data_IF_565629832337
#
_entry.id   IF_565629832337
#
_cell.length_a   1.000
_cell.length_b   1.000
_cell.length_c   1.000
_cell.angle_alpha   90.00
_cell.angle_beta   90.00
_cell.angle_gamma   90.00
#
_symmetry.space_group_name_H-M   'P 1'
#
loop_
_entity.id
_entity.type
_entity.pdbx_description
1 polymer ?
#
# COMPACT_ATOMS: atom_id res chain seq x y z
N UNK A 1 18.31 -8.16 1.20
CA UNK A 1 16.94 -7.42 0.37
C UNK A 1 15.94 -6.64 1.81
N UNK A 2 15.96 -5.49 1.86
CA UNK A 2 15.13 -4.87 2.75
C UNK A 2 13.35 -5.01 1.91
N UNK A 3 12.51 -5.07 3.40
CA UNK A 3 11.46 -5.39 2.79
C UNK A 3 10.45 -4.30 2.39
N UNK A 4 10.95 -3.44 2.49
CA UNK A 4 9.92 -2.44 1.50
C UNK A 4 10.24 -1.98 -0.09
N UNK A 5 11.70 -2.71 -0.39
CA UNK A 5 11.85 -3.13 -1.68
C UNK A 5 10.98 -4.66 -2.30
N UNK A 6 10.94 -5.31 -1.36
CA UNK A 6 9.80 -6.50 -2.00
C UNK A 6 8.71 -5.74 -2.45
N UNK A 7 8.12 -5.20 -1.20
CA UNK A 7 6.90 -4.47 -1.55
C UNK A 7 6.49 -3.76 -2.55
N UNK A 8 7.67 -3.00 -2.61
CA UNK A 8 7.80 -1.90 -4.04
C UNK A 8 7.76 -2.73 -5.62
N UNK A 9 8.17 -3.90 -5.62
CA UNK A 9 7.68 -4.94 -6.11
C UNK A 9 6.92 -5.36 -6.75
N UNK A 10 6.31 -5.82 -5.74
CA UNK A 10 4.90 -6.40 -5.96
C UNK A 10 3.87 -5.15 -6.45
N UNK A 11 4.01 -4.10 -5.64
CA UNK A 11 3.19 -3.05 -6.18
C UNK A 11 3.14 -2.47 -7.58
N UNK A 12 4.40 -2.43 -8.39
CA UNK A 12 4.37 -2.43 -9.37
C UNK A 12 3.98 -3.52 -10.29
N UNK A 13 4.25 -4.56 -10.12
CA UNK A 13 3.70 -5.65 -11.11
C UNK A 13 2.42 -6.05 -10.98
N UNK A 14 1.87 -5.47 -9.60
CA UNK A 14 0.27 -4.78 -9.71
C UNK A 14 -0.25 -3.83 -10.20
N UNK A 15 0.54 -3.18 -10.87
CA UNK A 15 0.48 -1.31 -11.46
C UNK A 15 -0.17 -0.59 -10.25
N UNK A 16 0.59 -0.60 -9.72
CA UNK A 16 0.63 0.12 -8.46
C UNK A 16 1.46 1.26 -8.48
N UNK A 17 0.96 2.18 -8.28
CA UNK A 17 1.86 3.20 -7.68
C UNK A 17 1.79 3.97 -6.43
N UNK A 18 3.11 4.04 -5.34
CA UNK A 18 3.04 4.45 -4.47
C UNK A 18 4.05 5.53 -3.99
N UNK A 19 3.74 5.67 -2.47
CA UNK A 19 4.74 6.94 -1.93
C UNK A 19 4.79 6.62 -0.35
N UNK A 20 5.69 7.37 0.20
CA UNK A 20 6.02 7.26 1.71
C UNK A 20 6.64 8.28 2.24
N UNK A 21 6.07 8.94 2.92
CA UNK A 21 6.30 10.58 3.62
C UNK A 21 6.09 10.44 5.28
N UNK A 22 6.90 11.21 6.09
CA UNK A 22 6.70 11.40 7.63
C UNK A 22 6.41 12.85 7.89
N UNK A 23 5.05 13.20 8.60
CA UNK A 23 4.92 14.06 8.96
C UNK A 23 4.90 13.75 10.81
N UNK A 24 4.94 15.32 11.26
CA UNK A 24 5.11 15.47 12.76
C UNK A 24 3.32 15.77 13.12
N UNK A 25 3.04 15.09 13.89
CA UNK A 25 1.21 15.16 14.51
C UNK A 25 1.17 16.53 15.61
N UNK A 26 -0.11 16.78 15.82
CA UNK A 26 0.01 18.10 16.50
C UNK A 26 0.28 17.82 18.12
N UNK A 27 0.76 16.48 18.65
CA UNK A 27 1.17 15.98 20.07
C UNK A 27 2.76 15.93 20.13
N UNK A 28 3.36 16.28 18.42
CA UNK A 28 5.20 16.09 18.15
C UNK A 28 5.68 14.58 17.45
N UNK A 29 4.63 13.76 17.97
CA UNK A 29 4.50 12.36 17.19
C UNK A 29 5.16 12.55 15.81
N UNK A 30 5.98 11.60 15.65
CA UNK A 30 6.44 11.58 14.01
C UNK A 30 5.33 10.75 13.46
N UNK A 31 4.87 10.43 12.84
CA UNK A 31 3.69 9.76 11.88
C UNK A 31 4.16 9.43 10.41
N UNK A 32 4.19 8.51 9.69
CA UNK A 32 3.79 7.80 8.57
C UNK A 32 2.81 7.38 7.96
N UNK A 33 2.90 8.33 6.66
CA UNK A 33 1.94 8.42 5.70
C UNK A 33 2.08 7.32 4.34
N UNK A 34 1.14 6.24 4.10
CA UNK A 34 2.21 5.82 3.10
C UNK A 34 1.04 5.74 2.31
N UNK A 35 0.79 6.17 0.89
CA UNK A 35 -0.20 5.95 -0.05
C UNK A 35 -0.04 4.83 -1.35
N UNK A 36 -1.05 4.31 -1.89
CA UNK A 36 -1.26 3.80 -3.39
C UNK A 36 -1.94 3.48 -4.26
N UNK A 37 -1.74 4.33 -5.11
CA UNK A 37 -2.70 4.28 -6.07
C UNK A 37 -2.46 4.01 -7.84
N UNK A 38 -3.70 3.61 -8.12
CA UNK A 38 -4.04 2.86 -9.63
C UNK A 38 -4.51 3.66 -10.38
N UNK A 39 -4.33 3.20 -12.06
CA UNK A 39 -5.16 4.30 -13.28
C UNK A 39 -6.58 3.89 -13.03
N UNK A 40 -7.41 2.97 -12.65
CA UNK A 40 -8.67 2.73 -12.08
C UNK A 40 -8.84 3.39 -11.28
N UNK A 41 -8.71 4.37 -10.53
CA UNK A 41 -8.83 5.55 -9.76
C UNK A 41 -9.05 5.23 -8.23
N UNK A 42 -8.36 3.69 -8.24
CA UNK A 42 -8.45 3.12 -6.57
C UNK A 42 -6.85 3.64 -6.24
N UNK A 43 -7.67 4.38 -4.66
CA UNK A 43 -6.45 4.81 -3.57
C UNK A 43 -6.42 3.89 -2.13
N UNK A 44 -5.51 3.86 -1.58
CA UNK A 44 -5.20 3.89 -0.27
C UNK A 44 -4.17 4.32 0.53
N UNK A 45 -4.50 4.65 1.55
CA UNK A 45 -3.59 5.44 2.35
C UNK A 45 -4.34 4.78 3.59
N UNK A 46 -2.50 4.44 4.22
CA UNK A 46 -2.33 4.56 5.49
C UNK A 46 -1.70 5.03 6.63
N UNK A 47 -2.15 5.37 7.56
CA UNK A 47 -1.60 5.97 8.69
C UNK A 47 -0.73 5.38 9.54
N UNK A 48 0.27 5.15 10.25
CA UNK A 48 1.06 4.90 11.50
C UNK A 48 2.00 5.33 12.06
N UNK A 49 2.72 5.03 13.11
CA UNK A 49 3.33 5.54 14.12
C UNK A 49 4.15 5.09 13.34
N UNK A 50 4.49 4.05 13.57
CA UNK A 50 5.42 2.99 12.69
C UNK A 50 5.85 3.03 11.31
N UNK A 51 7.20 3.35 10.52
CA UNK A 51 6.59 3.18 8.95
C UNK A 51 6.86 2.30 8.71
N UNK A 52 7.58 0.82 9.09
CA UNK A 52 6.81 -0.76 8.88
C UNK A 52 6.13 -1.28 9.08
N UNK A 53 5.06 -0.57 10.51
CA UNK A 53 3.60 -0.71 10.41
C UNK A 53 2.71 -0.55 9.26
N UNK A 54 2.89 1.07 8.83
CA UNK A 54 2.19 1.64 7.72
C UNK A 54 2.27 0.85 6.21
N UNK A 55 3.49 0.12 5.79
CA UNK A 55 3.57 -0.67 4.61
C UNK A 55 3.14 -1.45 4.78
N UNK A 56 3.02 -2.78 6.18
CA UNK A 56 2.29 -3.82 6.32
C UNK A 56 1.28 -3.71 6.13
N UNK A 57 0.49 -2.67 6.82
CA UNK A 57 -1.18 -2.39 6.20
C UNK A 57 -1.39 -2.14 5.21
N UNK A 58 -0.79 -1.47 4.42
CA UNK A 58 -0.62 -0.96 3.29
C UNK A 58 -0.69 -2.30 2.26
N UNK A 59 0.85 -3.13 1.86
CA UNK A 59 0.34 -4.46 1.71
C UNK A 59 -0.67 -5.25 1.93
N UNK A 60 -1.78 -5.24 3.02
CA UNK A 60 -2.73 -6.06 3.41
C UNK A 60 -3.84 -5.89 2.69
N UNK A 61 -3.52 -4.39 1.96
CA UNK A 61 -5.08 -3.77 1.51
C UNK A 61 -4.86 -3.79 0.23
N UNK A 62 -3.80 -3.78 -0.37
CA UNK A 62 -3.33 -3.83 -2.07
C UNK A 62 -3.39 -5.21 -2.32
N UNK A 63 -2.58 -6.46 -1.39
CA UNK A 63 -3.28 -7.80 -1.66
C UNK A 63 -4.33 -8.45 -1.57
N UNK A 64 -5.13 -7.66 -0.79
CA UNK A 64 -6.45 -8.25 -0.84
C UNK A 64 -7.88 -7.78 -1.79
N UNK A 65 -7.21 -6.23 -2.41
CA UNK A 65 -7.97 -6.23 -3.39
C UNK A 65 -7.23 -6.73 -4.45
N UNK A 66 -6.42 -6.89 -4.52
CA UNK A 66 -5.67 -7.84 -5.61
C UNK A 66 -5.86 -8.95 -6.11
N UNK A 67 -6.30 -9.72 -4.96
CA UNK A 67 -6.47 -11.55 -5.23
C UNK A 67 -7.77 -11.32 -5.26
N UNK A 68 -8.75 -10.46 -4.77
CA UNK A 68 -10.00 -10.60 -4.85
C UNK A 68 -10.49 -10.36 -6.24
N UNK A 69 -9.79 -9.67 -6.72
CA UNK A 69 -10.05 -9.05 -7.81
C UNK A 69 -9.60 -9.85 -9.40
N UNK A 70 -8.70 -10.56 -8.81
CA UNK A 70 -8.37 -12.11 -9.89
C UNK A 70 -9.45 -13.08 -9.93
N UNK A 71 -9.82 -13.20 -8.18
CA UNK A 71 -10.83 -14.27 -8.22
C UNK A 71 -12.32 -14.28 -8.79
N UNK A 72 -12.54 -12.56 -9.09
CA UNK A 72 -13.78 -12.50 -9.69
C UNK A 72 -13.77 -12.45 -11.46
N UNK A 73 -12.17 -11.57 -11.57
CA UNK A 73 -12.20 -11.96 -13.11
C UNK A 73 -11.73 -13.32 -13.72
N UNK A 74 -11.44 -14.10 -12.82
CA UNK A 74 -11.31 -15.51 -13.38
C UNK A 74 -12.29 -16.52 -13.25
N UNK A 75 -13.75 -16.13 -13.10
CA UNK A 75 -14.96 -16.76 -13.08
C UNK A 75 -15.60 -16.71 -14.49
N UNK A 76 -15.12 -15.69 -15.52
CA UNK A 76 -15.84 -15.94 -16.74
C UNK A 76 -15.00 -16.72 -17.47
N UNK A 77 -14.74 -17.76 -17.91
CA UNK A 77 -14.36 -18.82 -18.64
C UNK A 77 -14.63 -20.08 -18.52
#
# INVERSE_FOLDING_TARGET
MKYWEIIADYLSRASWSWGCVSAVDSEGRTIWIVDAHRGDGRRFIVVADEKLSALVELEREVLTVTFYLASIRGGDQ
#
